data_IF_020487934899
#
_entry.id   IF_020487934899
#
_cell.length_a   1.000
_cell.length_b   1.000
_cell.length_c   1.000
_cell.angle_alpha   90.00
_cell.angle_beta   90.00
_cell.angle_gamma   90.00
#
_symmetry.space_group_name_H-M   'P 1'
#
loop_
_entity.id
_entity.type
_entity.pdbx_description
1 polymer ?
#
# COMPACT_ATOMS: atom_id res chain seq x y z
N UNK A 1 10.36 1.10 1.81
CA UNK A 1 8.67 0.30 1.89
C UNK A 1 9.17 -0.67 3.04
N UNK A 2 8.11 -0.97 4.00
CA UNK A 2 7.66 -2.27 4.21
C UNK A 2 6.57 -2.00 4.47
N UNK A 3 5.71 -3.14 3.86
CA UNK A 3 4.58 -3.27 3.60
C UNK A 3 3.94 -3.98 4.47
N UNK A 4 4.84 -4.71 5.00
CA UNK A 4 4.20 -5.43 6.80
C UNK A 4 3.93 -4.56 7.49
N UNK A 5 4.26 -3.34 7.53
CA UNK A 5 3.34 -2.11 8.56
C UNK A 5 2.10 -2.23 8.44
N UNK A 6 1.39 -2.63 7.19
CA UNK A 6 0.16 -2.22 7.25
C UNK A 6 -0.80 -4.07 7.32
N UNK A 7 -0.32 -4.71 7.97
CA UNK A 7 -0.82 -6.11 8.28
C UNK A 7 -1.88 -5.82 9.51
N UNK A 8 -2.64 -6.26 9.95
CA UNK A 8 -3.73 -6.64 10.45
C UNK A 8 -3.06 -6.85 12.21
N UNK A 9 -1.89 -7.81 12.19
CA UNK A 9 -1.05 -8.09 13.18
C UNK A 9 -0.22 -7.04 13.65
N UNK A 10 0.23 -5.85 13.08
CA UNK A 10 1.45 -5.00 13.23
C UNK A 10 1.10 -3.72 14.33
N UNK A 11 -0.22 -3.54 14.63
CA UNK A 11 -0.68 -2.63 15.40
C UNK A 11 -1.31 -3.42 16.86
N UNK A 12 -1.32 -4.81 16.56
CA UNK A 12 -1.99 -6.03 17.35
C UNK A 12 -1.16 -6.41 18.27
N UNK A 13 0.40 -6.61 17.64
CA UNK A 13 1.03 -7.53 18.63
C UNK A 13 1.96 -7.18 19.10
N UNK A 14 2.61 -7.22 20.64
CA UNK A 14 3.41 -6.58 21.48
C UNK A 14 4.54 -6.49 21.29
N UNK A 15 5.28 -7.51 20.34
CA UNK A 15 6.34 -8.02 19.44
C UNK A 15 6.59 -7.24 18.58
N UNK A 16 5.38 -6.47 17.57
CA UNK A 16 5.62 -5.98 16.55
C UNK A 16 6.15 -4.59 16.47
N UNK A 17 7.39 -4.42 15.58
CA UNK A 17 7.66 -3.39 15.74
C UNK A 17 6.98 -1.77 15.23
N UNK A 18 5.81 -2.17 14.92
CA UNK A 18 4.63 -0.85 14.49
C UNK A 18 3.79 -0.83 15.28
N UNK A 19 3.85 -1.60 16.81
CA UNK A 19 2.87 -1.68 17.59
C UNK A 19 2.43 -0.17 18.32
N UNK A 20 3.32 0.87 18.15
CA UNK A 20 3.37 2.40 18.46
C UNK A 20 2.86 3.62 17.05
N UNK A 21 2.46 2.86 16.01
CA UNK A 21 2.70 3.92 14.83
C UNK A 21 1.29 4.10 14.89
N UNK A 22 1.66 5.67 14.14
CA UNK A 22 0.85 6.38 14.10
C UNK A 22 -0.33 6.20 12.86
N UNK A 23 -0.74 5.36 12.49
CA UNK A 23 -1.88 5.16 10.92
C UNK A 23 -2.62 6.44 10.65
N UNK A 24 -3.19 6.71 12.08
CA UNK A 24 -4.12 7.98 11.69
C UNK A 24 -3.34 9.06 10.84
N UNK A 25 -2.23 9.66 10.55
CA UNK A 25 -1.69 10.23 10.03
C UNK A 25 -1.63 10.41 8.49
N UNK A 26 -1.75 8.88 7.98
CA UNK A 26 -2.25 7.96 6.49
C UNK A 26 -3.27 9.20 5.72
N UNK A 27 -3.17 9.81 5.37
CA UNK A 27 -4.24 10.59 4.71
C UNK A 27 -4.33 10.70 2.83
N UNK A 28 -3.91 9.73 2.19
CA UNK A 28 -4.15 9.67 1.27
C UNK A 28 -5.13 9.96 0.19
N UNK A 29 -6.06 10.13 0.88
CA UNK A 29 -7.46 10.88 0.07
C UNK A 29 -8.09 12.19 1.02
N UNK A 30 -6.94 12.53 1.99
CA UNK A 30 -7.46 13.88 2.37
C UNK A 30 -8.40 13.59 3.42
N UNK A 31 -9.02 14.80 4.03
CA UNK A 31 -9.74 14.77 5.37
C UNK A 31 -10.78 16.21 5.75
N UNK A 32 -12.33 15.78 5.94
CA UNK A 32 -12.94 16.78 5.98
C UNK A 32 -13.88 16.92 4.40
N UNK A 33 -14.38 18.30 4.88
CA UNK A 33 -15.00 18.82 3.51
C UNK A 33 -14.53 18.87 2.06
N UNK A 34 -13.11 18.27 1.98
CA UNK A 34 -12.39 18.53 0.74
C UNK A 34 -11.94 16.88 0.81
N UNK A 35 -12.25 16.04 1.53
CA UNK A 35 -11.95 14.33 1.24
C UNK A 35 -12.48 13.79 -0.03
N UNK A 36 -11.55 12.90 -0.59
CA UNK A 36 -11.65 12.78 -2.00
C UNK A 36 -13.05 11.96 -1.97
N UNK A 37 -14.07 12.06 -2.79
CA UNK A 37 -15.27 11.40 -2.73
C UNK A 37 -15.34 9.65 -3.39
N UNK A 38 -14.56 9.81 -4.34
CA UNK A 38 -14.29 8.66 -4.93
C UNK A 38 -13.22 7.57 -4.61
N UNK A 39 -13.05 7.70 -3.53
CA UNK A 39 -12.24 6.93 -2.10
C UNK A 39 -12.05 5.36 -2.25
N UNK A 40 -13.74 4.87 -1.91
CA UNK A 40 -13.77 3.72 -1.97
C UNK A 40 -13.90 2.89 -3.73
N UNK A 41 -13.97 3.98 -5.02
CA UNK A 41 -14.36 3.80 -6.51
C UNK A 41 -12.05 3.48 -6.94
N UNK A 42 -11.78 4.48 -6.55
CA UNK A 42 -10.60 4.12 -6.43
C UNK A 42 -9.28 3.16 -5.43
N UNK A 43 -10.36 2.81 -4.20
CA UNK A 43 -9.51 1.28 -3.82
C UNK A 43 -9.75 0.68 -4.84
N UNK A 44 -11.18 -0.04 -5.03
CA UNK A 44 -11.78 -1.06 -6.10
C UNK A 44 -11.08 -0.71 -7.33
N UNK A 45 -10.83 -0.26 -8.28
CA UNK A 45 -10.19 0.01 -9.17
C UNK A 45 -8.51 -0.34 -8.87
N UNK A 46 -7.63 -0.11 -7.88
CA UNK A 46 -6.34 0.03 -7.75
C UNK A 46 -6.29 -1.25 -7.56
N UNK A 47 -7.42 -2.21 -6.44
CA UNK A 47 -7.19 -3.66 -6.21
C UNK A 47 -7.80 -4.58 -7.91
N UNK A 48 -8.70 -4.16 -7.98
CA UNK A 48 -8.68 -4.59 -10.09
C UNK A 48 -7.80 -4.77 -10.73
N UNK A 49 -7.56 -3.37 -11.19
CA UNK A 49 -5.69 -3.54 -11.60
C UNK A 49 -5.17 -4.20 -11.44
N UNK A 50 -4.36 -3.99 -10.60
CA UNK A 50 -2.98 -5.00 -9.40
C UNK A 50 -3.72 -6.81 -10.05
N UNK A 51 -4.53 -6.67 -9.25
CA UNK A 51 -4.79 -8.19 -9.43
C UNK A 51 -5.13 -8.71 -10.90
N UNK A 52 -5.53 -8.17 -11.69
CA UNK A 52 -5.40 -8.27 -13.32
C UNK A 52 -3.89 -8.34 -13.92
N UNK A 53 -3.01 -7.41 -13.60
CA UNK A 53 -1.87 -6.98 -13.97
C UNK A 53 -1.12 -8.42 -13.34
N UNK A 54 -1.00 -8.74 -12.39
CA UNK A 54 -0.27 -9.83 -11.58
C UNK A 54 -0.72 -11.24 -12.19
N UNK A 55 -1.69 -11.05 -12.42
CA UNK A 55 -2.49 -12.49 -12.92
C UNK A 55 -2.19 -12.81 -14.74
N UNK A 56 -2.33 -11.51 -15.81
CA UNK A 56 -1.83 -11.73 -16.65
C UNK A 56 -0.73 -11.76 -17.53
N UNK A 57 0.09 -10.65 -17.01
CA UNK A 57 1.38 -10.51 -17.12
C UNK A 57 2.99 -11.30 -16.38
N UNK A 58 4.02 -11.59 -16.89
CA UNK A 58 5.11 -12.28 -16.34
C UNK A 58 5.70 -10.73 -15.86
N UNK A 59 5.84 -10.04 -15.13
CA UNK A 59 6.50 -9.41 -14.71
C UNK A 59 7.60 -8.96 -14.59
N UNK A 60 8.73 -8.04 -14.94
CA UNK A 60 10.47 -8.43 -14.64
C UNK A 60 11.06 -7.16 -14.59
N UNK A 61 12.21 -6.83 -13.75
CA UNK A 61 12.57 -5.64 -13.93
C UNK A 61 13.55 -5.64 -15.01
N UNK A 62 14.35 -4.82 -15.46
CA UNK A 62 15.17 -5.07 -16.82
C UNK A 62 17.02 -5.63 -15.95
N UNK A 63 17.32 -6.09 -16.76
CA UNK A 63 18.77 -7.06 -16.10
C UNK A 63 19.44 -5.93 -15.68
N UNK A 64 19.43 -4.51 -15.93
CA UNK A 64 20.33 -3.68 -15.54
C UNK A 64 19.69 -2.42 -14.61
N UNK A 65 18.21 -2.92 -13.97
CA UNK A 65 18.10 -2.31 -13.30
C UNK A 65 18.74 -2.48 -11.74
N UNK A 66 19.12 -3.24 -10.98
CA UNK A 66 19.78 -3.75 -10.04
C UNK A 66 20.49 -2.77 -9.20
N UNK A 67 21.26 -1.24 -9.94
CA UNK A 67 22.09 -0.57 -9.74
C UNK A 67 20.54 0.46 -8.90
N UNK A 68 19.38 0.65 -9.48
CA UNK A 68 18.12 1.47 -8.93
C UNK A 68 17.83 1.05 -7.13
N UNK A 69 18.17 0.00 -7.15
CA UNK A 69 17.75 -0.78 -5.56
C UNK A 69 18.57 -0.13 -4.45
N UNK A 70 19.58 0.63 -4.78
CA UNK A 70 20.25 1.34 -3.17
C UNK A 70 20.37 2.67 -2.71
#
# INVERSE_FOLDING_TARGET
>A
FLPERFLPGASTDAESPFKNDKMDALQPFSLGPRACLGQNLAWAELRLILAKVVWNFDLGLPRDSAKWLR
#
